data_IF_662642475444
#
_entry.id   IF_662642475444
#
_cell.length_a   1.000
_cell.length_b   1.000
_cell.length_c   1.000
_cell.angle_alpha   90.00
_cell.angle_beta   90.00
_cell.angle_gamma   90.00
#
_symmetry.space_group_name_H-M   'P 1'
#
loop_
_entity.id
_entity.type
_entity.pdbx_description
1 polymer ?
#
# COMPACT_ATOMS: atom_id res chain seq x y z
N UNK A 1 15.74 -29.43 5.53
CA UNK A 1 16.10 -28.36 4.92
C UNK A 1 15.73 -27.91 3.12
N UNK A 2 15.82 -29.51 2.58
CA UNK A 2 15.72 -29.85 1.00
C UNK A 2 14.20 -30.13 0.27
N UNK A 3 13.54 -30.87 1.35
CA UNK A 3 11.99 -30.91 0.89
C UNK A 3 11.28 -29.78 0.87
N UNK A 4 11.24 -28.93 1.40
CA UNK A 4 10.37 -27.41 1.57
C UNK A 4 10.60 -26.57 0.82
N UNK A 5 11.71 -26.47 0.42
CA UNK A 5 12.48 -25.64 -0.38
C UNK A 5 12.30 -26.42 -1.81
N UNK A 6 12.28 -27.59 -2.15
CA UNK A 6 11.96 -28.13 -3.52
C UNK A 6 10.13 -28.21 -3.76
N UNK A 7 8.92 -27.93 -2.64
CA UNK A 7 7.79 -28.17 -2.66
C UNK A 7 7.52 -26.95 -3.23
N UNK A 8 8.55 -25.61 -2.82
CA UNK A 8 8.10 -23.96 -2.81
C UNK A 8 8.24 -23.88 -4.68
N UNK A 9 9.88 -24.69 -4.92
CA UNK A 9 10.15 -23.93 -6.19
C UNK A 9 9.05 -24.88 -7.74
N UNK A 10 9.07 -26.05 -6.92
CA UNK A 10 8.00 -26.89 -7.77
C UNK A 10 6.83 -26.25 -8.06
N UNK A 11 5.93 -25.88 -6.79
CA UNK A 11 5.14 -24.77 -7.13
C UNK A 11 5.15 -23.15 -8.10
N UNK A 12 6.80 -22.86 -8.46
CA UNK A 12 6.69 -21.78 -9.28
C UNK A 12 5.82 -22.34 -11.01
N UNK A 13 5.10 -21.57 -11.32
CA UNK A 13 4.48 -21.80 -12.58
C UNK A 13 5.45 -21.54 -13.99
N UNK A 14 6.60 -21.98 -13.59
CA UNK A 14 7.78 -21.38 -14.84
C UNK A 14 8.56 -22.64 -14.52
N UNK A 15 9.14 -22.83 -15.42
CA UNK A 15 10.00 -24.31 -15.80
C UNK A 15 11.62 -23.35 -15.69
N UNK A 16 11.40 -22.01 -15.67
CA UNK A 16 12.77 -21.48 -15.48
C UNK A 16 12.83 -20.71 -14.74
N UNK A 17 13.33 -20.13 -13.01
CA UNK A 17 13.05 -19.89 -11.40
C UNK A 17 14.41 -18.91 -11.79
N UNK A 18 14.22 -17.52 -11.80
CA UNK A 18 15.36 -16.19 -11.94
C UNK A 18 15.62 -16.09 -10.19
N UNK A 19 17.11 -15.84 -9.79
CA UNK A 19 17.84 -15.83 -9.04
C UNK A 19 16.88 -14.95 -7.68
N UNK A 20 16.48 -14.09 -8.02
CA UNK A 20 15.84 -13.13 -7.40
C UNK A 20 14.63 -14.24 -6.22
N UNK A 21 14.05 -14.40 -7.72
CA UNK A 21 12.46 -15.70 -7.07
C UNK A 21 13.43 -16.87 -5.76
N UNK A 22 14.50 -17.62 -6.47
CA UNK A 22 15.06 -18.32 -5.89
C UNK A 22 15.59 -18.10 -4.20
N UNK A 23 16.31 -16.89 -4.10
CA UNK A 23 16.90 -16.32 -2.82
C UNK A 23 15.66 -15.70 -2.17
N UNK A 24 14.20 -15.12 -2.60
CA UNK A 24 13.33 -15.05 -2.00
C UNK A 24 12.09 -16.48 -1.30
N UNK A 25 12.41 -17.34 -2.00
CA UNK A 25 11.54 -18.14 -1.86
C UNK A 25 12.31 -19.35 -0.58
N UNK A 26 13.86 -18.90 -0.86
CA UNK A 26 14.28 -19.61 -0.09
C UNK A 26 14.94 -19.01 1.65
N UNK A 27 14.62 -17.79 1.72
CA UNK A 27 15.21 -16.95 2.99
C UNK A 27 13.27 -16.96 3.50
N UNK A 28 12.11 -16.59 2.79
CA UNK A 28 10.80 -17.04 3.43
C UNK A 28 10.77 -18.28 3.62
N UNK A 29 11.40 -19.17 3.47
CA UNK A 29 11.46 -20.46 4.07
C UNK A 29 12.46 -20.95 5.13
N UNK A 30 13.46 -20.12 5.45
CA UNK A 30 14.52 -20.08 6.60
C UNK A 30 15.25 -18.80 6.89
N UNK A 31 14.21 -18.02 7.48
CA UNK A 31 14.72 -16.80 8.04
C UNK A 31 15.64 -16.36 8.23
N UNK A 32 15.84 -17.35 9.44
CA UNK A 32 17.25 -17.90 10.36
C UNK A 32 18.72 -17.45 9.44
N UNK A 33 18.33 -17.68 8.44
CA UNK A 33 19.46 -17.78 7.04
C UNK A 33 19.82 -16.80 6.46
N UNK A 34 18.64 -15.43 6.57
CA UNK A 34 18.49 -14.52 5.73
C UNK A 34 19.75 -13.52 6.25
N UNK A 35 20.30 -13.53 7.15
CA UNK A 35 21.29 -12.70 8.21
C UNK A 35 22.74 -13.37 8.16
N UNK A 36 22.44 -14.44 7.86
CA UNK A 36 23.81 -15.58 8.57
C UNK A 36 25.02 -15.28 7.07
N UNK A 37 26.31 -15.02 7.67
CA UNK A 37 27.54 -14.92 6.69
C UNK A 37 27.36 -15.75 5.69
N UNK A 38 27.55 -16.68 5.52
CA UNK A 38 26.87 -17.80 4.56
C UNK A 38 25.90 -18.16 3.68
N UNK A 39 24.88 -17.09 3.79
CA UNK A 39 23.86 -17.41 3.31
C UNK A 39 24.04 -17.94 1.65
N UNK A 40 24.90 -17.16 1.05
CA UNK A 40 25.14 -18.05 0.09
C UNK A 40 25.96 -19.08 -0.31
N UNK A 41 26.78 -19.63 0.59
CA UNK A 41 26.74 -20.82 0.75
C UNK A 41 25.74 -22.10 0.77
N UNK A 42 24.83 -21.40 1.98
CA UNK A 42 24.08 -22.75 2.54
C UNK A 42 22.85 -22.71 1.32
N UNK A 43 22.79 -21.29 0.45
CA UNK A 43 21.61 -21.67 -0.56
C UNK A 43 22.12 -22.46 -2.14
N UNK A 44 23.80 -22.19 -2.48
CA UNK A 44 24.25 -22.93 -3.12
C UNK A 44 24.49 -24.57 -3.18
N UNK A 45 24.73 -24.59 -2.05
CA UNK A 45 24.56 -25.98 -1.43
C UNK A 45 23.39 -26.74 -1.53
N UNK A 46 21.84 -25.81 -1.25
CA UNK A 46 20.70 -26.63 -1.43
C UNK A 46 20.53 -26.81 -2.90
N UNK A 47 20.86 -25.50 -3.75
CA UNK A 47 20.70 -26.20 -5.16
C UNK A 47 21.10 -27.08 -5.15
N UNK A 48 22.38 -27.08 -5.35
CA UNK A 48 23.56 -28.36 -5.53
C UNK A 48 23.13 -29.52 -5.28
N UNK A 49 22.64 -29.61 -4.36
CA UNK A 49 21.77 -31.10 -3.53
C UNK A 49 20.30 -31.14 -4.53
N UNK A 50 19.76 -30.11 -5.10
CA UNK A 50 18.65 -30.62 -5.49
C UNK A 50 18.72 -30.80 -6.57
N UNK A 51 20.18 -30.45 -7.59
CA UNK A 51 20.52 -30.73 -8.83
C UNK A 51 20.94 -32.15 -9.05
N UNK A 52 21.61 -32.29 -7.52
CA UNK A 52 22.24 -33.94 -8.18
C UNK A 52 20.56 -34.64 -7.66
N UNK A 53 19.90 -34.44 -6.99
CA UNK A 53 18.67 -35.30 -6.93
C UNK A 53 17.84 -35.51 -8.18
N UNK A 54 18.45 -34.69 -9.14
CA UNK A 54 17.66 -34.18 -10.16
C UNK A 54 16.08 -33.56 -10.43
N UNK A 55 16.09 -32.90 -9.29
CA UNK A 55 14.76 -32.18 -9.22
C UNK A 55 15.00 -30.66 -10.19
N UNK A 56 16.13 -30.61 -10.24
CA UNK A 56 16.58 -29.18 -11.06
C UNK A 56 17.66 -29.27 -12.29
N UNK A 57 17.98 -28.53 -12.73
CA UNK A 57 19.25 -28.64 -13.80
C UNK A 57 19.83 -26.95 -13.65
N UNK A 58 21.12 -26.92 -12.91
CA UNK A 58 21.85 -25.79 -12.79
C UNK A 58 22.47 -25.28 -14.68
N UNK A 59 22.50 -24.16 -14.87
CA UNK A 59 22.97 -23.24 -16.36
C UNK A 59 24.08 -23.95 -15.89
N UNK A 60 24.84 -23.48 -17.46
CA UNK A 60 26.20 -23.28 -17.96
C UNK A 60 26.76 -22.23 -17.41
N UNK A 61 28.17 -22.42 -16.64
CA UNK A 61 29.00 -21.32 -16.17
C UNK A 61 28.77 -20.00 -16.29
N UNK A 62 28.60 -19.97 -17.49
CA UNK A 62 28.46 -18.68 -18.29
C UNK A 62 26.99 -17.59 -17.79
N UNK A 63 26.06 -18.16 -17.09
CA UNK A 63 24.90 -17.72 -16.64
C UNK A 63 24.88 -17.79 -15.07
N UNK A 64 26.21 -17.51 -14.35
CA UNK A 64 26.49 -17.55 -13.40
C UNK A 64 26.63 -16.16 -12.64
N UNK A 65 26.35 -15.10 -11.39
CA UNK A 65 27.11 -14.07 -10.77
C UNK A 65 28.61 -14.37 -11.44
N UNK A 66 28.67 -13.03 -11.72
CA UNK A 66 30.01 -12.11 -11.95
C UNK A 66 30.80 -12.29 -10.87
N UNK A 67 29.85 -11.69 -9.65
CA UNK A 67 30.10 -11.14 -8.47
C UNK A 67 29.03 -11.42 -7.36
N UNK A 68 30.18 -12.20 -6.35
CA UNK A 68 29.27 -12.96 -4.65
C UNK A 68 30.79 -14.20 -4.49
N UNK A 69 30.27 -13.87 -3.42
CA UNK A 69 31.10 -15.22 -3.04
C UNK A 69 30.17 -15.98 -2.06
N UNK A 70 30.04 -17.12 -2.10
CA UNK A 70 30.59 -17.82 -3.64
C UNK A 70 28.96 -17.35 -4.45
N UNK A 71 29.78 -17.72 -6.48
CA UNK A 71 29.16 -17.19 -6.97
C UNK A 71 27.24 -18.27 -7.03
N UNK A 72 26.41 -17.96 -7.33
CA UNK A 72 25.02 -18.14 -7.59
C UNK A 72 24.80 -18.32 -9.45
N UNK A 73 23.92 -19.39 -9.65
CA UNK A 73 23.27 -19.55 -10.48
C UNK A 73 22.52 -18.41 -10.96
N UNK A 74 22.22 -17.28 -12.02
CA UNK A 74 21.23 -16.53 -12.43
C UNK A 74 19.84 -17.08 -12.16
N UNK A 75 19.64 -17.84 -12.61
CA UNK A 75 18.57 -18.80 -13.15
C UNK A 75 18.64 -20.53 -12.97
N UNK A 76 17.86 -21.02 -12.76
CA UNK A 76 17.57 -22.57 -12.82
C UNK A 76 16.60 -23.14 -13.07
N UNK A 77 16.53 -24.56 -14.03
CA UNK A 77 15.61 -25.01 -14.57
C UNK A 77 15.09 -26.09 -14.28
N UNK A 78 13.64 -26.10 -13.42
CA UNK A 78 12.87 -27.37 -12.41
C UNK A 78 12.77 -28.65 -14.02
N UNK A 79 13.26 -29.58 -13.60
CA UNK A 79 12.90 -31.12 -13.80
C UNK A 79 11.68 -31.18 -13.31
N UNK A 80 10.70 -31.38 -14.72
CA UNK A 80 9.07 -31.52 -13.82
C UNK A 80 9.09 -33.17 -15.04
N UNK A 81 9.02 -34.20 -14.27
CA UNK A 81 8.39 -35.31 -14.56
C UNK A 81 7.07 -34.42 -15.42
N UNK A 82 6.47 -34.79 -16.90
CA UNK A 82 5.24 -34.64 -17.11
C UNK A 82 4.02 -35.36 -16.17
N UNK A 83 4.04 -34.41 -15.30
CA UNK A 83 2.39 -35.24 -14.94
C UNK A 83 1.69 -34.26 -15.79
N UNK A 84 1.17 -34.67 -16.42
CA UNK A 84 -0.22 -34.40 -17.30
C UNK A 84 -1.01 -34.00 -16.05
N UNK A 85 -1.11 -32.72 -16.00
CA UNK A 85 -1.96 -31.94 -15.04
C UNK A 85 -3.18 -32.53 -15.58
N UNK A 86 -3.93 -33.59 -14.66
CA UNK A 86 -5.43 -33.77 -14.93
C UNK A 86 -6.37 -32.40 -15.64
N UNK A 87 -6.62 -32.52 -16.85
CA UNK A 87 -7.74 -31.30 -17.08
C UNK A 87 -9.26 -31.59 -16.31
N UNK A 88 -8.93 -31.01 -15.21
CA UNK A 88 -10.08 -30.91 -14.51
C UNK A 88 -10.90 -31.07 -15.33
N UNK A 89 -11.89 -31.87 -15.76
CA UNK A 89 -13.36 -31.15 -16.07
C UNK A 89 -14.20 -30.83 -15.51
N UNK A 90 -13.73 -28.82 -15.74
CA UNK A 90 -14.31 -28.08 -14.88
C UNK A 90 -15.84 -27.94 -15.76
N UNK A 91 -16.38 -28.64 -16.43
CA UNK A 91 -17.95 -28.84 -16.73
C UNK A 91 -18.72 -29.51 -15.84
N UNK A 92 -18.20 -30.47 -15.06
CA UNK A 92 -18.53 -31.27 -13.71
C UNK A 92 -18.65 -30.73 -12.40
N UNK A 93 -17.87 -29.34 -12.49
CA UNK A 93 -17.88 -29.04 -10.89
C UNK A 93 -19.25 -28.46 -10.90
N UNK A 94 -20.44 -28.31 -9.26
CA UNK A 94 -21.18 -27.77 -9.34
C UNK A 94 -20.87 -26.51 -8.95
N UNK A 95 -20.76 -25.61 -10.16
CA UNK A 95 -20.79 -24.34 -9.48
C UNK A 95 -21.95 -23.47 -8.75
N UNK A 96 -21.33 -22.47 -7.86
CA UNK A 96 -22.45 -21.33 -7.29
C UNK A 96 -22.55 -20.09 -7.75
N UNK A 97 -23.70 -20.05 -7.93
CA UNK A 97 -24.28 -19.05 -8.54
C UNK A 97 -23.46 -17.52 -9.25
N UNK A 98 -22.84 -17.00 -7.81
CA UNK A 98 -21.54 -15.98 -7.87
C UNK A 98 -20.88 -16.29 -8.94
N UNK A 99 -20.32 -17.67 -9.84
CA UNK A 99 -19.09 -18.14 -10.40
C UNK A 99 -19.77 -18.65 -11.98
N UNK A 100 -21.17 -17.88 -12.01
CA UNK A 100 -21.99 -18.24 -13.21
C UNK A 100 -21.17 -18.16 -14.61
N UNK A 101 -20.28 -17.08 -14.27
CA UNK A 101 -19.33 -16.90 -15.49
C UNK A 101 -18.07 -17.51 -15.58
N UNK A 102 -18.19 -18.88 -15.12
CA UNK A 102 -16.84 -19.25 -14.96
C UNK A 102 -16.34 -20.01 -16.57
N UNK A 103 -17.17 -20.36 -17.59
CA UNK A 103 -16.92 -20.83 -18.98
C UNK A 103 -16.18 -19.74 -19.75
N UNK A 104 -16.21 -18.60 -19.23
CA UNK A 104 -15.20 -17.69 -19.92
C UNK A 104 -13.95 -16.99 -18.67
N UNK A 105 -13.55 -17.87 -18.57
CA UNK A 105 -12.53 -17.88 -17.62
C UNK A 105 -10.77 -18.37 -18.12
N UNK A 106 -9.83 -18.12 -18.32
CA UNK A 106 -8.97 -18.60 -18.78
C UNK A 106 -8.37 -19.91 -17.96
N UNK A 107 -8.15 -20.94 -18.39
CA UNK A 107 -7.79 -22.06 -17.74
C UNK A 107 -7.28 -21.73 -16.40
N UNK A 108 -5.95 -20.91 -16.61
CA UNK A 108 -5.41 -21.00 -15.09
C UNK A 108 -6.15 -19.50 -14.13
N UNK A 109 -6.89 -19.03 -14.76
CA UNK A 109 -8.23 -18.78 -13.95
C UNK A 109 -9.40 -19.87 -13.05
N UNK A 110 -9.45 -20.86 -14.22
CA UNK A 110 -10.45 -21.91 -13.55
C UNK A 110 -10.20 -22.77 -12.09
N UNK A 111 -8.65 -22.64 -11.79
CA UNK A 111 -8.10 -23.16 -11.20
C UNK A 111 -8.72 -22.57 -9.58
N UNK A 112 -8.23 -21.41 -9.67
CA UNK A 112 -8.74 -20.20 -8.58
C UNK A 112 -10.29 -19.92 -8.61
N UNK A 113 -10.52 -20.00 -9.66
CA UNK A 113 -12.52 -19.94 -9.38
C UNK A 113 -12.69 -21.11 -8.82
N UNK A 114 -12.52 -22.31 -9.15
CA UNK A 114 -12.80 -24.14 -8.34
C UNK A 114 -12.92 -23.97 -6.80
N UNK A 115 -11.19 -23.06 -6.54
CA UNK A 115 -11.10 -23.35 -5.09
C UNK A 115 -11.65 -22.44 -4.38
N UNK A 116 -12.57 -21.10 -5.00
CA UNK A 116 -13.49 -20.08 -4.09
C UNK A 116 -14.74 -20.87 -4.39
N UNK A 117 -15.20 -21.88 -5.66
CA UNK A 117 -16.31 -22.34 -5.61
C UNK A 117 -16.72 -23.27 -4.01
N UNK A 118 -15.75 -24.09 -3.88
CA UNK A 118 -15.26 -24.98 -3.05
C UNK A 118 -15.48 -24.12 -1.76
N UNK A 119 -15.06 -23.27 -1.41
CA UNK A 119 -15.05 -22.34 -0.28
C UNK A 119 -16.65 -22.29 0.09
N UNK A 120 -17.41 -21.44 -1.06
CA UNK A 120 -18.36 -20.79 -1.33
C UNK A 120 -19.50 -21.68 -0.59
N UNK A 121 -19.28 -23.02 -1.24
CA UNK A 121 -20.18 -24.28 -0.95
C UNK A 121 -20.14 -24.66 0.21
N UNK A 122 -19.05 -24.39 0.91
CA UNK A 122 -18.40 -24.85 2.43
C UNK A 122 -19.05 -23.84 3.66
N UNK A 123 -19.20 -22.64 3.00
CA UNK A 123 -19.45 -21.89 4.27
C UNK A 123 -21.23 -20.85 3.62
N UNK A 124 -21.66 -21.44 2.77
CA UNK A 124 -22.98 -21.43 2.78
C UNK A 124 -24.11 -21.50 3.73
N UNK A 125 -24.70 -19.84 3.69
CA UNK A 125 -25.36 -19.60 5.04
C UNK A 125 -24.79 -18.99 6.08
N UNK A 126 -22.88 -19.24 6.35
CA UNK A 126 -23.05 -18.66 7.21
C UNK A 126 -21.52 -17.61 7.11
N UNK A 127 -21.51 -16.82 6.05
CA UNK A 127 -20.63 -16.17 5.77
C UNK A 127 -19.90 -14.79 6.57
N UNK A 128 -19.49 -14.86 7.36
CA UNK A 128 -19.31 -13.62 8.14
C UNK A 128 -17.99 -12.70 6.77
N UNK A 129 -18.24 -11.22 7.34
CA UNK A 129 -17.54 -10.09 7.29
C UNK A 129 -15.59 -10.49 7.65
N UNK A 130 -14.53 -10.79 6.90
CA UNK A 130 -13.20 -10.50 7.42
C UNK A 130 -12.00 -10.17 7.12
N UNK A 131 -11.13 -9.52 7.37
CA UNK A 131 -10.17 -9.04 6.54
C UNK A 131 -9.66 -10.07 4.95
N UNK A 132 -9.24 -8.77 3.93
CA UNK A 132 -9.21 -9.66 2.68
C UNK A 132 -7.98 -10.64 3.05
N UNK A 133 -6.83 -10.57 3.70
CA UNK A 133 -5.92 -11.18 4.00
C UNK A 133 -5.98 -12.56 4.75
N UNK A 134 -7.41 -12.31 5.61
CA UNK A 134 -7.31 -13.32 6.74
C UNK A 134 -8.20 -14.36 5.25
N UNK A 135 -9.31 -13.89 4.45
CA UNK A 135 -9.91 -14.53 3.38
C UNK A 135 -9.11 -14.96 2.68
N UNK A 136 -8.18 -14.47 2.30
CA UNK A 136 -7.01 -15.32 1.13
C UNK A 136 -6.32 -16.06 1.60
N UNK A 137 -5.92 -16.35 3.36
CA UNK A 137 -5.05 -17.48 3.88
C UNK A 137 -6.39 -18.44 4.21
N UNK A 138 -7.20 -18.29 4.27
CA UNK A 138 -8.77 -19.38 3.89
C UNK A 138 -8.96 -19.63 2.74
N UNK A 139 -9.34 -19.08 2.19
CA UNK A 139 -9.56 -19.90 0.63
C UNK A 139 -8.02 -20.35 -0.15
N UNK A 140 -7.19 -20.01 0.19
CA UNK A 140 -5.58 -19.85 -0.70
C UNK A 140 -4.54 -20.70 -0.34
N UNK A 141 -4.43 -20.62 0.84
CA UNK A 141 -3.26 -20.46 2.21
C UNK A 141 -2.06 -19.97 1.38
N UNK A 142 -2.83 -18.82 1.15
CA UNK A 142 -1.91 -17.46 0.35
C UNK A 142 -2.66 -16.05 1.04
N UNK A 143 -1.98 -15.40 1.99
CA UNK A 143 -2.45 -14.10 2.15
C UNK A 143 -2.35 -13.06 1.37
N UNK A 144 -1.63 -13.13 0.43
CA UNK A 144 -1.47 -12.18 -0.91
C UNK A 144 -2.20 -12.27 -2.14
N UNK A 145 -3.30 -13.71 -2.17
CA UNK A 145 -3.22 -14.16 -3.28
C UNK A 145 -4.43 -13.81 -3.51
N UNK A 146 -5.68 -12.70 -2.93
CA UNK A 146 -6.73 -12.06 -3.12
C UNK A 146 -6.28 -10.91 -3.41
N UNK A 147 -5.32 -9.87 -2.78
CA UNK A 147 -4.84 -9.28 -3.29
C UNK A 147 -4.57 -8.70 -4.87
N UNK A 148 -3.47 -9.90 -4.61
CA UNK A 148 -2.77 -10.13 -5.74
C UNK A 148 -4.00 -10.36 -7.25
N UNK A 149 -5.00 -11.05 -7.20
CA UNK A 149 -6.17 -11.23 -8.07
C UNK A 149 -6.63 -9.95 -8.11
N UNK A 150 -6.69 -8.92 -7.05
CA UNK A 150 -7.40 -7.59 -7.10
C UNK A 150 -6.37 -6.81 -8.53
N UNK A 151 -4.97 -6.66 -7.83
CA UNK A 151 -3.93 -5.67 -8.41
C UNK A 151 -3.75 -6.47 -10.31
N UNK A 152 -4.78 -5.66 -11.35
CA UNK A 152 -4.44 -5.96 -12.87
C UNK A 152 -5.99 -5.65 -13.38
N UNK A 153 -6.90 -5.01 -12.57
CA UNK A 153 -8.29 -4.88 -13.21
C UNK A 153 -9.07 -6.22 -12.49
N UNK A 154 -9.26 -5.83 -10.97
CA UNK A 154 -10.67 -6.51 -10.61
C UNK A 154 -10.84 -8.21 -10.41
N UNK A 155 -10.97 -8.61 -9.20
CA UNK A 155 -11.38 -10.54 -8.69
C UNK A 155 -12.13 -10.55 -10.24
N UNK A 156 -11.52 -11.57 -11.47
CA UNK A 156 -12.10 -12.18 -12.19
C UNK A 156 -12.30 -10.79 -13.60
N UNK A 157 -11.76 -9.53 -13.49
CA UNK A 157 -12.24 -8.29 -14.25
C UNK A 157 -13.30 -7.85 -13.70
N UNK A 158 -13.44 -8.46 -12.41
CA UNK A 158 -14.37 -7.26 -12.37
C UNK A 158 -16.16 -8.02 -11.67
N UNK A 159 -16.22 -9.09 -12.24
CA UNK A 159 -17.37 -10.13 -12.31
C UNK A 159 -17.59 -10.55 -10.89
N UNK A 160 -16.61 -10.78 -9.91
CA UNK A 160 -16.55 -11.03 -8.47
C UNK A 160 -16.49 -10.10 -7.23
N UNK A 161 -17.18 -9.89 -6.62
CA UNK A 161 -16.87 -8.64 -5.67
C UNK A 161 -16.40 -9.43 -4.68
N UNK A 162 -15.64 -8.45 -3.51
CA UNK A 162 -14.93 -9.15 -2.45
C UNK A 162 -15.83 -9.41 -0.94
N UNK A 163 -17.09 -8.49 -1.18
CA UNK A 163 -17.84 -8.96 -0.36
C UNK A 163 -18.71 -9.94 -0.81
N UNK A 164 -19.08 -10.70 -2.19
CA UNK A 164 -19.05 -11.84 -2.44
C UNK A 164 -18.58 -13.24 -1.50
N UNK A 165 -17.45 -12.77 -1.61
CA UNK A 165 -16.49 -13.89 -0.52
C UNK A 165 -16.35 -13.55 1.23
N UNK A 166 -17.12 -12.60 1.35
CA UNK A 166 -17.30 -12.24 2.95
C UNK A 166 -15.96 -11.45 2.98
N UNK A 167 -15.50 -10.75 2.60
CA UNK A 167 -13.76 -10.36 2.91
C UNK A 167 -14.21 -8.83 2.07
N UNK A 168 -13.23 -8.11 2.72
CA UNK A 168 -13.28 -6.33 3.10
C UNK A 168 -11.56 -6.20 2.89
N UNK A 169 -11.21 -4.93 2.16
CA UNK A 169 -10.01 -4.19 2.32
C UNK A 169 -9.77 -3.88 3.72
N UNK A 170 -8.42 -4.05 4.68
CA UNK A 170 -8.53 -3.04 5.86
C UNK A 170 -7.53 -2.11 4.96
N UNK A 171 -7.56 -0.18 5.33
CA UNK A 171 -6.93 0.34 5.14
C UNK A 171 -5.68 0.65 6.29
N UNK A 172 -4.50 0.91 5.82
CA UNK A 172 -3.54 1.27 6.89
C UNK A 172 -3.54 2.12 7.54
N UNK A 173 -3.40 1.77 9.02
CA UNK A 173 -4.28 2.88 10.24
C UNK A 173 -3.46 4.08 10.15
N UNK A 174 -3.96 5.41 9.82
CA UNK A 174 -3.35 6.46 9.84
C UNK A 174 -2.89 7.32 11.65
N UNK A 175 -2.08 7.37 11.77
CA UNK A 175 -1.32 7.54 13.23
C UNK A 175 -2.12 9.12 13.27
N UNK A 176 -2.67 9.25 14.79
CA UNK A 176 -3.64 10.31 15.12
C UNK A 176 -3.27 10.71 16.49
N UNK A 177 -2.99 11.73 16.93
CA UNK A 177 -3.32 12.09 18.47
C UNK A 177 -5.05 13.08 18.94
N UNK A 178 -5.72 11.86 19.66
CA UNK A 178 -6.68 12.87 20.17
C UNK A 178 -6.73 13.66 21.30
N UNK A 179 -7.72 14.48 20.98
CA UNK A 179 -7.68 15.22 22.45
C UNK A 179 -9.65 15.20 22.67
N UNK A 180 -9.96 16.01 24.24
CA UNK A 180 -10.83 15.57 24.39
C UNK A 180 -12.15 16.82 24.00
N UNK A 181 -12.31 17.18 22.71
CA UNK A 181 -12.42 18.34 21.62
C UNK A 181 -13.94 17.51 20.54
N UNK A 182 -14.97 16.60 20.99
CA UNK A 182 -15.76 15.85 20.02
C UNK A 182 -16.24 17.21 19.30
N UNK A 183 -16.63 16.63 17.99
CA UNK A 183 -17.33 17.69 17.22
C UNK A 183 -16.70 18.93 16.49
N UNK A 184 -15.28 18.84 17.17
CA UNK A 184 -14.29 20.12 16.14
C UNK A 184 -13.75 19.39 15.17
N UNK A 185 -12.88 19.82 14.34
CA UNK A 185 -12.31 19.40 12.75
C UNK A 185 -11.45 18.38 13.33
N UNK A 186 -11.11 17.74 12.16
CA UNK A 186 -9.81 17.01 12.49
C UNK A 186 -8.49 18.12 11.86
N UNK A 187 -7.30 17.85 12.32
CA UNK A 187 -6.30 18.47 11.56
C UNK A 187 -4.96 17.26 10.95
N UNK A 188 -4.75 17.39 9.46
CA UNK A 188 -3.90 16.66 9.13
C UNK A 188 -2.69 17.50 8.84
N UNK A 189 -1.77 17.32 9.29
CA UNK A 189 -0.62 17.17 8.76
C UNK A 189 0.19 17.15 8.44
N UNK A 190 1.17 17.56 7.28
CA UNK A 190 2.08 16.81 6.09
C UNK A 190 3.47 16.12 6.96
N UNK A 191 4.29 17.00 7.85
CA UNK A 191 5.46 16.59 8.31
C UNK A 191 4.94 16.30 9.71
N UNK A 192 5.89 14.86 10.08
CA UNK A 192 6.11 14.41 11.43
C UNK A 192 6.19 15.22 12.72
N UNK A 193 7.09 16.14 12.42
CA UNK A 193 7.58 17.17 13.40
C UNK A 193 6.60 18.07 13.70
N UNK A 194 5.57 19.15 13.02
CA UNK A 194 4.35 19.18 12.74
C UNK A 194 3.29 18.56 13.80
N UNK A 195 2.94 16.95 13.29
CA UNK A 195 2.48 16.08 13.68
C UNK A 195 2.80 16.17 15.49
N UNK A 196 4.01 16.06 15.60
CA UNK A 196 4.32 16.00 17.53
C UNK A 196 3.76 17.73 17.82
N UNK A 197 4.08 18.81 16.91
CA UNK A 197 4.13 20.24 17.74
C UNK A 197 2.49 20.37 17.81
N UNK A 198 2.00 20.00 16.83
CA UNK A 198 0.37 19.98 16.89
C UNK A 198 -0.75 19.79 17.53
N UNK A 199 0.11 18.31 18.04
CA UNK A 199 -1.18 17.20 18.37
C UNK A 199 -0.37 17.78 20.19
N UNK A 200 0.59 18.23 20.62
CA UNK A 200 1.24 18.61 21.90
C UNK A 200 0.40 19.87 22.29
N UNK A 201 0.18 21.15 21.47
CA UNK A 201 -0.50 22.25 21.42
C UNK A 201 -1.75 22.00 21.79
N UNK A 202 -2.29 20.14 20.83
CA UNK A 202 -3.82 21.01 20.15
C UNK A 202 -4.38 20.10 22.20
N UNK A 203 -3.83 19.56 22.67
CA UNK A 203 -4.15 18.94 23.88
C UNK A 203 -4.64 19.98 25.02
N UNK A 204 -4.17 21.18 25.21
CA UNK A 204 -4.16 22.38 26.04
C UNK A 204 -5.17 23.42 24.80
N UNK A 205 -5.20 23.43 23.50
CA UNK A 205 -5.57 24.71 22.77
C UNK A 205 -7.37 23.98 22.25
N UNK A 206 -7.01 22.37 22.37
CA UNK A 206 -8.66 21.44 21.75
C UNK A 206 -8.80 22.35 20.59
N UNK A 207 -8.81 22.83 19.84
CA UNK A 207 -9.24 22.94 18.48
C UNK A 207 -9.67 22.45 16.95
N UNK A 208 -9.06 21.26 18.01
CA UNK A 208 -9.60 20.03 17.28
C UNK A 208 -9.49 18.56 17.82
N UNK A 209 -10.56 18.08 16.72
CA UNK A 209 -10.62 16.44 17.92
C UNK A 209 -9.29 15.30 18.31
N UNK A 210 -9.06 15.48 16.96
CA UNK A 210 -7.13 15.22 16.54
C UNK A 210 -6.72 15.71 15.88
N UNK A 211 -5.37 15.72 15.71
CA UNK A 211 -4.48 16.21 14.78
C UNK A 211 -3.83 14.34 14.28
N UNK A 212 -4.11 14.54 12.63
CA UNK A 212 -3.53 13.42 11.96
C UNK A 212 -1.83 13.58 11.33
N UNK A 213 -1.46 12.59 11.08
CA UNK A 213 0.15 12.92 10.77
C UNK A 213 -0.18 12.36 9.22
N UNK A 214 0.05 12.94 7.84
CA UNK A 214 -0.25 12.75 6.48
C UNK A 214 0.39 11.82 5.86
N UNK A 215 1.64 12.10 6.37
CA UNK A 215 2.98 11.36 5.41
C UNK A 215 3.15 11.91 4.15
N UNK A 216 3.32 12.97 3.72
CA UNK A 216 3.33 13.35 2.73
C UNK A 216 2.70 12.49 1.30
N UNK A 217 2.85 12.73 0.17
CA UNK A 217 2.43 11.54 -0.62
C UNK A 217 1.52 10.56 -0.98
N UNK A 218 2.08 9.91 0.12
CA UNK A 218 1.16 8.27 0.91
C UNK A 218 0.07 8.81 1.60
N UNK A 219 -0.51 10.35 1.76
CA UNK A 219 -2.10 10.59 2.37
C UNK A 219 -2.85 10.14 1.20
N UNK A 220 -2.56 10.12 -0.48
CA UNK A 220 -3.62 10.14 -1.37
C UNK A 220 -4.34 9.26 -1.14
N UNK A 221 -3.68 8.04 -0.72
CA UNK A 221 -4.13 6.99 -0.56
C UNK A 221 -5.01 6.18 1.07
N UNK A 222 -5.15 6.97 1.89
CA UNK A 222 -5.63 7.17 3.08
C UNK A 222 -7.29 7.37 3.47
N UNK A 223 -7.93 7.81 2.34
CA UNK A 223 -9.33 8.45 2.80
C UNK A 223 -10.06 7.18 3.34
N UNK A 224 -10.25 5.88 3.15
CA UNK A 224 -10.94 5.56 3.91
C UNK A 224 -10.36 4.95 5.57
N UNK A 225 -9.20 5.38 5.78
CA UNK A 225 -8.24 5.41 7.34
C UNK A 225 -8.95 6.78 7.89
N UNK A 226 -8.79 7.72 6.84
CA UNK A 226 -9.03 8.75 7.97
C UNK A 226 -10.64 8.98 8.18
N UNK A 227 -11.26 8.35 6.87
CA UNK A 227 -12.86 7.80 7.61
C UNK A 227 -12.81 7.83 8.83
N UNK A 228 -11.99 6.42 9.11
CA UNK A 228 -11.89 5.86 10.25
C UNK A 228 -11.99 6.74 12.00
N UNK A 229 -10.54 7.13 11.78
CA UNK A 229 -10.36 8.06 12.68
C UNK A 229 -11.67 9.57 12.94
N UNK A 230 -11.89 9.87 11.81
CA UNK A 230 -12.81 11.01 11.82
C UNK A 230 -14.19 10.46 12.57
N UNK A 231 -14.87 9.16 12.32
CA UNK A 231 -16.23 8.53 12.93
C UNK A 231 -15.60 8.17 15.01
N UNK A 232 -14.34 7.53 14.85
CA UNK A 232 -13.47 7.04 16.06
C UNK A 232 -13.75 8.59 17.24
N UNK A 233 -13.09 9.88 16.72
CA UNK A 233 -13.60 11.16 17.46
C UNK A 233 -14.24 11.84 17.79
N UNK A 234 -14.97 11.66 16.56
CA UNK A 234 -16.10 12.26 16.68
C UNK A 234 -16.29 13.51 16.03
N UNK A 235 -15.06 13.33 14.91
CA UNK A 235 -14.83 15.09 14.64
C UNK A 235 -15.86 15.35 13.56
N UNK A 236 -15.73 17.00 13.06
CA UNK A 236 -16.85 17.14 12.30
C UNK A 236 -16.58 17.17 10.93
N UNK A 237 -15.54 17.76 10.35
CA UNK A 237 -15.09 17.95 8.92
C UNK A 237 -12.87 17.74 9.14
N UNK A 238 -12.52 17.51 8.27
CA UNK A 238 -11.20 17.57 7.92
C UNK A 238 -10.75 18.63 7.37
N UNK A 239 -9.43 19.30 8.36
CA UNK A 239 -8.21 20.28 7.52
C UNK A 239 -7.19 19.46 7.05
N UNK A 240 -6.41 20.33 6.33
CA UNK A 240 -4.96 19.93 5.92
C UNK A 240 -4.39 21.08 5.37
N UNK A 241 -3.20 20.68 6.56
CA UNK A 241 -1.76 21.66 6.87
C UNK A 241 -0.82 21.04 5.69
N UNK A 242 -0.28 21.75 5.23
CA UNK A 242 1.23 21.26 4.25
C UNK A 242 2.19 22.36 4.04
N UNK A 243 3.15 22.18 3.47
CA UNK A 243 3.87 22.71 2.24
C UNK A 243 3.35 24.28 1.93
N UNK A 244 3.67 25.34 1.75
CA UNK A 244 3.37 26.45 0.89
C UNK A 244 4.54 25.73 -0.39
N UNK A 245 4.44 25.37 -0.91
CA UNK A 245 4.93 24.46 -2.31
C UNK A 245 4.17 23.94 -3.14
N UNK A 246 4.81 23.59 -4.41
CA UNK A 246 3.63 23.42 -5.59
C UNK A 246 2.99 21.71 -5.42
N UNK A 247 4.15 20.95 -4.65
CA UNK A 247 3.96 19.42 -3.99
C UNK A 247 2.90 19.38 -2.60
N UNK A 248 3.29 20.44 -1.52
CA UNK A 248 2.54 20.33 -0.58
C UNK A 248 0.79 20.91 -0.61
N UNK A 249 0.91 21.62 -1.70
CA UNK A 249 -0.55 21.97 -1.91
C UNK A 249 -1.46 21.16 -3.18
N UNK A 250 -0.41 20.21 -3.81
CA UNK A 250 -1.25 19.41 -4.62
C UNK A 250 -1.54 17.90 -3.81
N UNK A 251 -0.92 17.60 -3.10
CA UNK A 251 -1.37 16.88 -2.37
C UNK A 251 -2.79 16.43 -1.52
N UNK A 252 -3.50 17.67 -0.92
CA UNK A 252 -4.44 17.80 -0.82
C UNK A 252 -5.62 17.91 -1.96
N UNK A 253 -5.18 18.28 -2.94
CA UNK A 253 -6.23 18.28 -3.87
C UNK A 253 -6.35 17.39 -4.76
N UNK A 254 -5.29 16.25 -4.67
CA UNK A 254 -5.04 15.27 -5.56
C UNK A 254 -5.83 13.98 -4.80
N UNK A 255 -5.63 14.15 -3.19
CA UNK A 255 -6.67 13.33 -2.19
C UNK A 255 -7.75 13.49 -2.67
N UNK A 256 -8.33 14.96 -2.76
CA UNK A 256 -9.82 15.38 -2.72
C UNK A 256 -10.68 14.48 -4.47
N UNK A 257 -9.31 14.58 -5.63
CA UNK A 257 -9.85 14.10 -6.56
C UNK A 257 -9.74 12.74 -6.72
N UNK A 258 -8.93 11.79 -5.67
CA UNK A 258 -9.06 10.02 -6.22
C UNK A 258 -9.91 9.70 -4.85
N UNK A 259 -10.34 10.74 -4.50
CA UNK A 259 -11.27 9.93 -2.87
C UNK A 259 -12.36 9.57 -2.97
N UNK A 260 -12.47 8.09 -3.37
CA UNK A 260 -14.51 8.00 -3.40
C UNK A 260 -15.11 8.44 -2.65
N UNK A 261 -16.71 8.97 -3.56
CA UNK A 261 -17.53 9.93 -2.65
C UNK A 261 -17.94 9.86 -1.74
N UNK A 262 -18.38 8.67 -0.94
CA UNK A 262 -18.42 8.46 0.21
C UNK A 262 -17.32 8.58 1.31
N UNK A 263 -15.86 9.03 0.86
CA UNK A 263 -15.10 8.97 1.84
C UNK A 263 -14.99 10.57 2.00
N UNK A 264 -14.06 11.21 3.48
CA UNK A 264 -14.33 12.54 4.00
C UNK A 264 -13.06 13.15 2.67
N UNK A 265 -13.83 14.29 2.31
CA UNK A 265 -13.09 15.53 1.66
C UNK A 265 -11.93 16.71 2.88
N UNK A 266 -10.88 16.76 2.63
CA UNK A 266 -10.83 17.61 3.34
C UNK A 266 -10.73 18.97 2.63
N UNK A 267 -10.19 19.83 3.45
CA UNK A 267 -10.66 21.74 3.43
C UNK A 267 -8.90 22.23 3.86
N UNK A 268 -8.69 23.29 3.20
CA UNK A 268 -7.13 23.88 3.62
C UNK A 268 -7.63 24.22 5.13
N UNK A 269 -6.54 24.63 5.84
CA UNK A 269 -6.44 25.15 7.26
C UNK A 269 -6.29 26.33 6.96
N UNK A 270 -7.12 27.62 6.69
CA UNK A 270 -7.03 28.82 6.01
C UNK A 270 -5.90 29.89 7.11
N UNK A 271 -6.18 29.31 8.21
CA UNK A 271 -5.85 30.21 9.51
C UNK A 271 -4.45 30.15 9.63
N UNK A 272 -3.80 28.58 9.03
CA UNK A 272 -2.21 28.74 9.49
C UNK A 272 -1.59 28.53 8.18
N UNK A 273 -2.04 28.50 6.77
CA UNK A 273 -1.53 29.25 5.72
C UNK A 273 -1.60 30.57 5.40
N UNK A 274 -2.76 31.62 6.23
CA UNK A 274 -2.26 33.13 6.57
C UNK A 274 -1.07 33.16 7.49
N UNK A 275 -1.25 32.49 8.67
CA UNK A 275 0.26 32.24 9.38
C UNK A 275 1.32 31.99 9.30
N UNK A 276 1.25 31.17 8.11
CA UNK A 276 2.26 30.82 7.61
C UNK A 276 2.80 31.78 6.38
N UNK A 277 2.18 32.60 5.50
CA UNK A 277 2.51 33.87 4.56
C UNK A 277 3.01 35.13 4.93
N UNK A 278 2.33 35.32 6.29
CA UNK A 278 2.45 36.65 6.93
C UNK A 278 4.05 36.40 7.91
N UNK A 279 3.88 35.14 8.78
CA UNK A 279 5.28 34.69 9.33
C UNK A 279 6.33 34.13 9.64
N UNK A 280 6.40 33.20 8.16
CA UNK A 280 6.97 32.01 7.85
C UNK A 280 7.80 32.54 7.19
N UNK A 281 9.42 31.42 7.72
CA UNK A 281 10.41 31.42 6.53
C UNK A 281 10.31 31.38 5.31
N UNK A 282 10.32 32.14 4.50
CA UNK A 282 10.57 32.22 3.34
C UNK A 282 12.23 31.54 2.51
N UNK A 283 12.01 30.51 1.85
CA UNK A 283 12.89 29.54 1.42
C UNK A 283 13.21 29.61 0.05
N UNK A 284 14.74 29.89 -0.89
CA UNK A 284 14.18 30.07 -2.45
C UNK A 284 14.26 28.28 -2.70
N UNK A 285 13.62 28.11 -3.55
CA UNK A 285 13.46 26.49 -4.54
C UNK A 285 12.86 27.00 -6.02
N UNK A 286 14.03 27.11 -6.83
CA UNK A 286 13.96 27.42 -8.31
C UNK A 286 12.80 26.38 -9.25
N UNK A 287 12.40 25.81 -8.72
CA UNK A 287 11.42 24.71 -9.27
C UNK A 287 9.64 25.63 -9.37
N UNK A 288 9.68 26.29 -7.88
CA UNK A 288 8.61 27.04 -7.86
C UNK A 288 8.24 28.11 -9.17
N UNK A 289 9.27 28.16 -9.49
CA UNK A 289 9.40 29.94 -10.75
C UNK A 289 8.36 29.00 -11.70
N UNK A 290 8.01 27.87 -11.93
CA UNK A 290 7.54 27.35 -13.50
C UNK A 290 6.01 26.61 -12.78
N UNK A 291 5.47 26.59 -11.68
CA UNK A 291 4.34 26.13 -10.91
C UNK A 291 3.55 26.77 -11.36
N UNK A 292 2.03 25.80 -11.95
CA UNK A 292 1.15 26.56 -12.52
C UNK A 292 0.35 27.32 -11.30
N UNK A 293 -0.11 27.97 -11.68
CA UNK A 293 -0.90 29.21 -10.01
C UNK A 293 -2.68 28.44 -9.70
N UNK A 294 -3.07 27.57 -10.44
CA UNK A 294 -3.85 27.19 -10.88
C UNK A 294 -4.45 26.24 -9.13
N UNK A 295 -3.20 25.58 -9.04
CA UNK A 295 -3.67 24.32 -8.24
C UNK A 295 -3.77 25.40 -6.55
N UNK A 296 -3.04 26.32 -6.56
CA UNK A 296 -3.13 27.27 -5.06
C UNK A 296 -4.13 27.90 -5.13
N UNK A 297 -4.93 28.49 -6.23
CA UNK A 297 -6.19 29.34 -5.96
C UNK A 297 -7.65 28.14 -6.05
N UNK A 298 -7.07 27.05 -6.72
CA UNK A 298 -8.43 26.09 -6.65
C UNK A 298 -8.43 25.67 -5.16
N UNK A 299 -7.24 25.17 -4.35
CA UNK A 299 -6.85 25.20 -2.78
C UNK A 299 -7.44 25.61 -1.88
N UNK A 300 -6.49 27.09 -1.70
CA UNK A 300 -6.64 28.36 -0.78
C UNK A 300 -7.69 29.03 -1.23
N UNK A 301 -8.55 29.58 -2.20
CA UNK A 301 -9.02 30.14 -2.75
C UNK A 301 -8.51 31.63 -3.69
N UNK A 302 -9.41 32.58 -4.07
CA UNK A 302 -8.53 33.46 -5.08
C UNK A 302 -7.65 34.13 -3.91
N UNK A 303 -8.18 34.65 -3.04
CA UNK A 303 -7.15 35.56 -2.62
C UNK A 303 -6.21 35.14 -2.05
N UNK A 304 -5.71 33.51 -0.72
CA UNK A 304 -4.68 33.04 -0.75
C UNK A 304 -3.93 32.82 -1.60
N UNK A 305 -4.48 31.76 -2.65
CA UNK A 305 -4.05 31.31 -3.91
C UNK A 305 -3.25 32.20 -4.56
N UNK A 306 -3.74 33.34 -4.87
CA UNK A 306 -2.84 34.20 -5.52
C UNK A 306 -1.53 35.48 -4.55
N UNK A 307 -1.71 35.21 -3.45
CA UNK A 307 -0.42 34.89 -2.67
C UNK A 307 0.78 34.12 -2.96
N UNK A 308 -0.09 32.85 -2.38
CA UNK A 308 1.11 31.31 -2.85
C UNK A 308 1.37 31.66 -4.29
N UNK A 309 0.55 31.52 -5.46
CA UNK A 309 1.18 31.76 -6.72
C UNK A 309 2.75 32.88 -6.76
N UNK A 310 2.08 34.19 -6.43
CA UNK A 310 3.06 35.21 -6.47
C UNK A 310 4.50 34.72 -5.65
N UNK A 311 4.39 34.34 -4.47
CA UNK A 311 5.51 33.59 -3.73
C UNK A 311 6.33 32.54 -4.70
N UNK A 312 5.69 31.75 -5.31
CA UNK A 312 6.04 30.62 -5.93
C UNK A 312 6.47 31.25 -7.29
N UNK A 313 6.41 31.92 -7.94
CA UNK A 313 7.13 33.03 -9.56
C UNK A 313 7.77 33.97 -8.55
N UNK A 314 8.53 34.34 -7.76
CA UNK A 314 9.46 35.02 -6.87
C UNK A 314 10.44 33.81 -6.43
N UNK A 315 10.21 32.36 -6.82
CA UNK A 315 11.09 31.28 -6.58
C UNK A 315 11.48 30.97 -5.47
N UNK A 316 9.61 30.70 -4.52
CA UNK A 316 9.75 31.08 -3.18
C UNK A 316 9.32 29.88 -2.61
N UNK A 317 8.74 29.48 -1.64
CA UNK A 317 8.23 28.56 -0.57
C UNK A 317 8.59 28.63 0.75
N UNK A 318 7.39 28.47 1.59
CA UNK A 318 7.41 28.18 2.79
C UNK A 318 6.92 26.71 3.27
N UNK A 319 8.00 26.73 4.22
CA UNK A 319 7.92 24.94 5.22
C UNK A 319 7.07 25.34 6.04
N UNK A 320 6.07 24.05 6.33
CA UNK A 320 5.22 23.69 6.91
C UNK A 320 5.77 24.03 8.47
N UNK A 321 7.14 23.73 8.79
CA UNK A 321 7.65 23.74 10.09
C UNK A 321 7.95 25.15 10.62
N UNK A 322 8.06 25.95 9.97
CA UNK A 322 8.40 27.56 10.04
C UNK A 322 6.69 27.83 11.33
N UNK A 323 5.81 26.99 10.95
CA UNK A 323 4.87 27.43 12.58
C UNK A 323 5.29 26.35 13.37
N UNK A 324 6.47 26.27 14.06
CA UNK A 324 6.37 25.47 14.95
C UNK A 324 6.39 25.68 16.56
N UNK A 325 6.20 24.28 17.54
CA UNK A 325 5.84 24.81 18.75
C UNK A 325 5.83 26.14 19.88
N UNK A 326 6.88 26.45 19.38
CA UNK A 326 7.32 27.92 20.18
C UNK A 326 6.18 28.41 19.83
N UNK A 327 5.79 28.66 17.94
CA UNK A 327 5.12 30.23 17.47
C UNK A 327 3.59 29.46 17.97
N UNK A 328 3.29 28.21 17.79
CA UNK A 328 1.91 27.73 18.00
C UNK A 328 1.61 27.97 20.12
N UNK A 329 2.78 28.22 20.79
CA UNK A 329 2.30 28.11 21.94
C UNK A 329 2.21 29.83 22.39
N UNK A 330 2.02 30.76 21.84
CA UNK A 330 2.21 32.27 21.52
C UNK A 330 0.24 32.20 20.75
N UNK A 331 -0.09 31.55 21.00
CA UNK A 331 -1.34 31.39 20.04
C UNK A 331 -2.65 30.23 20.79
N UNK A 332 -2.12 30.38 21.72
CA UNK A 332 -2.99 29.39 22.81
C UNK A 332 -4.37 30.51 23.68
#
# INVERSE_FOLDING_TARGET
MLAPFLVRLAASPRKRVELEQIKQMYFELYPEVQNHPERGSLLLQALQALADGGAIVLPARASWEKIGQPALPKWIKLVREQYETPTDDFSKVPWVPELGFWTELKPAQLIAAKTINEFLLRRRGGLLRVPIKERSLEIFGDEKRLDAMRLGNTLFSGRLSLDTLGAFAVPLPLPYRPASAPGKPLLVVENHNSYWSFGEWNQLARRYSAVVYGAGEAFRSTGAALGQVLLEVRGSNVLYLGDLDPKGIGIPLDFNRSSASYEPKVGPATEWYEWLLSHGLRREKVVCTSAPPQPAVDWLGETLGKKVARLWHAGNWIPQEALGFEQLRTLL
#
